data_IF_019107238856
#
_entry.id   IF_019107238856
#
_cell.length_a   1.000
_cell.length_b   1.000
_cell.length_c   1.000
_cell.angle_alpha   90.00
_cell.angle_beta   90.00
_cell.angle_gamma   90.00
#
_symmetry.space_group_name_H-M   'P 1'
#
loop_
_entity.id
_entity.type
_entity.pdbx_description
1 polymer ?
#
# COMPACT_ATOMS: atom_id res chain seq x y z
N UNK A 1 -34.52 -42.24 -33.41
CA UNK A 1 -33.05 -40.97 -33.78
C UNK A 1 -33.38 -39.79 -32.99
N UNK A 2 -35.18 -39.61 -32.13
CA UNK A 2 -34.88 -38.26 -31.44
C UNK A 2 -33.99 -38.19 -29.98
N UNK A 3 -33.88 -39.27 -29.36
CA UNK A 3 -33.24 -39.32 -28.58
C UNK A 3 -31.43 -39.03 -28.44
N UNK A 4 -30.94 -39.42 -29.63
CA UNK A 4 -29.52 -38.90 -30.01
C UNK A 4 -29.23 -37.69 -30.15
N UNK A 5 -30.52 -36.80 -30.64
CA UNK A 5 -30.41 -35.73 -30.88
C UNK A 5 -30.59 -34.78 -29.63
N UNK A 6 -31.52 -35.27 -28.38
CA UNK A 6 -31.37 -34.82 -27.40
C UNK A 6 -30.45 -34.67 -26.45
N UNK A 7 -29.86 -35.56 -26.58
CA UNK A 7 -28.27 -36.06 -25.82
C UNK A 7 -27.38 -35.11 -25.97
N UNK A 8 -26.84 -34.73 -27.64
CA UNK A 8 -25.97 -33.90 -28.26
C UNK A 8 -26.24 -32.40 -28.07
N UNK A 9 -27.68 -32.49 -27.72
CA UNK A 9 -27.73 -30.55 -27.71
C UNK A 9 -27.65 -30.48 -26.50
N UNK A 10 -27.76 -31.10 -25.71
CA UNK A 10 -27.51 -31.68 -24.26
C UNK A 10 -26.35 -31.03 -23.49
N UNK A 11 -25.03 -32.23 -24.41
CA UNK A 11 -23.83 -31.89 -24.47
C UNK A 11 -23.21 -30.63 -24.59
N UNK A 12 -23.90 -29.84 -25.57
CA UNK A 12 -23.64 -29.03 -26.24
C UNK A 12 -23.38 -27.73 -25.21
N UNK A 13 -25.19 -28.08 -24.41
CA UNK A 13 -25.22 -26.67 -23.96
C UNK A 13 -24.76 -26.84 -22.47
N UNK A 14 -24.06 -27.77 -21.76
CA UNK A 14 -23.22 -28.57 -20.77
C UNK A 14 -22.14 -27.63 -20.89
N UNK A 15 -21.26 -27.79 -22.13
CA UNK A 15 -20.14 -26.74 -22.53
C UNK A 15 -20.13 -25.62 -22.04
N UNK A 16 -21.16 -24.89 -23.29
CA UNK A 16 -21.30 -23.53 -23.14
C UNK A 16 -21.49 -23.27 -21.45
N UNK A 17 -22.07 -23.84 -20.29
CA UNK A 17 -22.83 -23.20 -19.08
C UNK A 17 -21.20 -23.47 -18.37
N UNK A 18 -20.49 -24.69 -19.12
CA UNK A 18 -18.85 -24.68 -18.33
C UNK A 18 -18.20 -23.80 -19.01
N UNK A 19 -17.98 -23.20 -19.84
CA UNK A 19 -17.26 -22.25 -20.43
C UNK A 19 -17.95 -21.01 -19.59
N UNK A 20 -18.88 -20.48 -19.83
CA UNK A 20 -19.42 -19.31 -19.00
C UNK A 20 -18.89 -19.50 -17.37
N UNK A 21 -19.27 -20.72 -16.58
CA UNK A 21 -18.70 -20.69 -15.34
C UNK A 21 -17.33 -20.13 -15.33
N UNK A 22 -16.26 -20.96 -16.40
CA UNK A 22 -15.15 -21.05 -16.11
C UNK A 22 -14.55 -19.51 -16.53
N UNK A 23 -15.23 -18.67 -17.57
CA UNK A 23 -15.10 -17.50 -17.36
C UNK A 23 -15.55 -16.64 -16.63
N UNK A 24 -16.77 -16.59 -15.82
CA UNK A 24 -17.12 -16.06 -14.86
C UNK A 24 -16.26 -16.02 -13.40
N UNK A 25 -15.44 -17.67 -13.34
CA UNK A 25 -14.83 -17.53 -12.27
C UNK A 25 -13.04 -16.64 -12.60
N UNK A 26 -13.07 -17.03 -14.07
CA UNK A 26 -11.51 -15.94 -14.43
C UNK A 26 -12.01 -14.80 -14.45
N UNK A 27 -13.06 -13.92 -14.47
CA UNK A 27 -13.22 -12.79 -14.13
C UNK A 27 -12.94 -12.48 -12.37
N UNK A 28 -14.42 -13.36 -11.90
CA UNK A 28 -13.96 -12.95 -10.58
C UNK A 28 -12.17 -13.09 -10.07
N UNK A 29 -11.45 -13.85 -10.60
CA UNK A 29 -10.01 -14.06 -10.24
C UNK A 29 -9.28 -12.84 -10.78
N UNK A 30 -9.41 -11.95 -11.54
CA UNK A 30 -8.93 -10.95 -12.49
C UNK A 30 -9.47 -9.90 -11.29
N UNK A 31 -10.84 -10.03 -10.68
CA UNK A 31 -11.13 -9.10 -10.31
C UNK A 31 -10.67 -8.58 -8.60
N UNK A 32 -9.32 -10.04 -8.05
CA UNK A 32 -8.83 -10.17 -6.94
C UNK A 32 -8.15 -9.85 -7.00
N UNK A 33 -7.20 -9.30 -8.07
CA UNK A 33 -5.89 -8.13 -8.41
C UNK A 33 -6.16 -7.12 -8.87
N UNK A 34 -6.74 -6.55 -8.21
CA UNK A 34 -6.26 -4.52 -8.49
C UNK A 34 -5.21 -4.60 -7.28
N UNK A 35 -4.08 -4.45 -8.09
CA UNK A 35 -2.96 -3.84 -7.66
C UNK A 35 -2.86 -2.35 -7.70
N UNK A 36 -3.18 -2.33 -5.96
CA UNK A 36 -3.15 -1.20 -5.81
C UNK A 36 -1.70 -0.54 -5.97
N UNK A 37 -1.50 0.67 -6.29
CA UNK A 37 0.12 1.19 -5.96
C UNK A 37 0.94 0.65 -4.70
N UNK A 38 1.68 0.42 -4.41
CA UNK A 38 2.72 -0.31 -3.20
C UNK A 38 2.81 1.22 -2.81
N UNK A 39 2.44 1.73 -1.50
CA UNK A 39 3.27 3.32 -1.12
C UNK A 39 4.24 2.76 -0.17
N UNK A 40 5.79 2.15 -1.16
CA UNK A 40 6.52 1.58 -0.63
C UNK A 40 7.61 1.80 -1.84
N UNK A 41 9.29 1.44 -1.35
CA UNK A 41 9.80 1.55 -2.26
C UNK A 41 10.18 -0.06 -2.98
N UNK A 42 10.34 0.25 -4.43
CA UNK A 42 10.00 -0.90 -5.15
C UNK A 42 11.20 -0.89 -5.94
N UNK A 43 11.94 -2.41 -6.47
CA UNK A 43 12.83 -2.84 -7.22
C UNK A 43 12.17 -3.15 -8.75
N UNK A 44 12.32 -2.53 -9.46
CA UNK A 44 11.90 -2.95 -10.48
C UNK A 44 10.31 -3.30 -10.65
N UNK A 45 9.17 -2.26 -10.27
CA UNK A 45 8.08 -2.67 -9.82
C UNK A 45 7.66 -3.58 -8.76
N UNK A 46 8.53 -4.48 -8.31
CA UNK A 46 8.61 -5.43 -7.38
C UNK A 46 8.18 -4.69 -5.92
N UNK A 47 7.42 -4.53 -4.80
CA UNK A 47 6.79 -3.96 -3.99
C UNK A 47 8.29 -4.72 -2.94
N UNK A 48 9.15 -3.90 -2.56
CA UNK A 48 10.08 -4.28 -1.10
C UNK A 48 9.32 -4.43 -0.27
N UNK A 49 8.65 -5.02 0.30
CA UNK A 49 7.93 -4.99 1.44
C UNK A 49 6.66 -6.60 1.88
N UNK A 50 6.19 -6.44 3.23
CA UNK A 50 5.50 -7.58 3.78
C UNK A 50 6.49 -8.77 3.63
N UNK A 51 6.08 -9.80 4.54
CA UNK A 51 6.96 -10.97 4.40
C UNK A 51 7.46 -11.84 3.50
N UNK A 52 7.75 -12.90 3.40
CA UNK A 52 8.34 -13.20 2.47
C UNK A 52 7.22 -14.07 1.25
N UNK A 53 6.08 -14.07 2.07
CA UNK A 53 5.03 -14.83 1.56
C UNK A 53 4.31 -13.74 0.74
N UNK A 54 4.87 -12.34 0.51
CA UNK A 54 4.20 -11.08 -0.01
C UNK A 54 6.05 -11.11 -1.38
N UNK A 55 6.52 -10.68 -0.70
CA UNK A 55 7.78 -10.49 -1.52
C UNK A 55 8.23 -11.35 -2.47
N UNK A 56 8.89 -12.85 -1.77
CA UNK A 56 9.01 -13.53 -2.89
C UNK A 56 8.22 -14.01 -3.97
N UNK A 57 7.26 -13.88 -4.12
CA UNK A 57 6.15 -14.00 -5.23
C UNK A 57 6.84 -12.86 -6.40
N UNK A 58 7.01 -11.33 -5.41
CA UNK A 58 6.95 -10.19 -6.04
C UNK A 58 8.42 -10.40 -6.69
N UNK A 59 9.23 -10.49 -6.25
CA UNK A 59 10.49 -10.53 -6.83
C UNK A 59 10.80 -11.43 -7.73
N UNK A 60 9.96 -13.12 -7.32
CA UNK A 60 10.16 -13.58 -8.75
C UNK A 60 9.14 -13.58 -10.16
N UNK A 61 8.29 -12.50 -9.86
CA UNK A 61 7.86 -11.92 -11.14
C UNK A 61 8.32 -10.68 -11.84
N UNK A 62 9.66 -10.50 -11.41
CA UNK A 62 10.59 -9.50 -12.29
C UNK A 62 11.82 -10.39 -12.76
N UNK A 63 12.00 -11.56 -12.55
CA UNK A 63 13.00 -12.54 -13.13
C UNK A 63 13.78 -12.93 -11.57
N UNK A 64 13.78 -12.58 -10.79
CA UNK A 64 14.67 -12.93 -9.62
C UNK A 64 14.41 -14.25 -9.20
N UNK A 65 15.06 -15.63 -8.99
CA UNK A 65 15.10 -16.63 -8.55
C UNK A 65 15.77 -16.90 -6.96
N UNK A 66 15.11 -17.83 -5.94
CA UNK A 66 15.63 -17.86 -4.99
C UNK A 66 16.86 -18.90 -4.69
N UNK A 67 17.92 -18.44 -4.04
CA UNK A 67 19.30 -19.02 -4.23
C UNK A 67 18.77 -20.03 -3.10
N UNK A 68 19.26 -21.44 -2.44
CA UNK A 68 19.41 -22.17 -1.10
C UNK A 68 20.69 -21.19 -0.25
N UNK A 69 20.54 -20.89 0.39
CA UNK A 69 21.55 -20.40 1.76
C UNK A 69 21.44 -21.12 2.77
N UNK A 70 22.29 -21.36 2.96
CA UNK A 70 22.84 -22.32 4.23
C UNK A 70 23.09 -21.19 5.58
N UNK A 71 22.98 -19.90 5.06
CA UNK A 71 22.94 -18.33 6.56
C UNK A 71 21.47 -18.70 7.26
N UNK A 72 21.96 -18.88 8.70
CA UNK A 72 20.35 -19.40 9.23
C UNK A 72 20.10 -17.62 10.12
N UNK A 73 20.79 -16.12 9.93
CA UNK A 73 20.69 -15.35 9.75
C UNK A 73 19.39 -14.24 9.30
N UNK A 74 18.46 -14.75 8.75
CA UNK A 74 17.17 -14.65 8.25
C UNK A 74 17.79 -13.36 6.83
N UNK A 75 18.42 -13.74 6.31
CA UNK A 75 18.85 -13.07 4.96
C UNK A 75 18.34 -14.16 3.66
N UNK A 76 17.07 -13.60 2.96
CA UNK A 76 17.07 -14.17 1.33
C UNK A 76 18.24 -14.04 0.60
N UNK A 77 18.54 -14.86 -0.39
CA UNK A 77 19.31 -14.84 -1.52
C UNK A 77 18.84 -14.74 -2.86
N UNK A 78 18.83 -14.61 -3.93
CA UNK A 78 18.27 -14.24 -4.82
C UNK A 78 19.29 -14.28 -6.29
N UNK A 79 18.79 -14.39 -7.53
CA UNK A 79 19.57 -14.20 -8.97
C UNK A 79 18.77 -14.01 -9.80
N UNK A 80 19.19 -12.89 -10.28
CA UNK A 80 18.48 -12.54 -11.68
C UNK A 80 19.11 -12.01 -12.67
N UNK A 81 17.81 -10.78 -13.39
CA UNK A 81 18.26 -9.70 -14.47
C UNK A 81 17.84 -8.73 -13.93
N UNK A 82 18.74 -7.55 -13.71
CA UNK A 82 18.82 -6.54 -13.10
C UNK A 82 18.74 -5.22 -14.19
N UNK A 83 17.86 -4.74 -14.80
CA UNK A 83 17.86 -3.95 -15.94
C UNK A 83 18.48 -4.57 -16.67
N UNK A 84 18.79 -5.74 -17.77
CA UNK A 84 19.52 -6.34 -18.49
C UNK A 84 20.98 -6.81 -18.01
N UNK A 85 21.19 -6.53 -16.79
CA UNK A 85 22.55 -6.91 -15.98
C UNK A 85 22.26 -8.44 -15.51
N UNK A 86 22.52 -9.75 -16.65
CA UNK A 86 22.62 -10.87 -16.02
C UNK A 86 23.37 -11.18 -14.82
N UNK A 87 23.07 -11.97 -14.12
CA UNK A 87 23.50 -12.93 -13.08
C UNK A 87 23.60 -11.93 -11.64
N UNK A 88 22.85 -10.93 -11.57
CA UNK A 88 22.81 -9.91 -10.09
C UNK A 88 22.69 -10.73 -8.94
N UNK A 89 23.04 -10.72 -8.04
CA UNK A 89 22.44 -11.19 -6.86
C UNK A 89 21.58 -10.44 -5.66
N UNK A 90 20.69 -10.56 -5.66
CA UNK A 90 20.03 -9.74 -4.30
C UNK A 90 19.75 -10.19 -3.20
N UNK A 91 20.21 -9.63 -1.89
CA UNK A 91 20.00 -9.94 -0.56
C UNK A 91 19.17 -9.62 -0.25
N UNK A 92 18.06 -9.85 0.28
CA UNK A 92 17.11 -9.23 1.43
C UNK A 92 17.57 -9.47 3.13
N UNK A 93 17.04 -8.81 3.41
CA UNK A 93 17.13 -8.25 4.89
C UNK A 93 15.61 -7.98 5.69
N UNK A 94 15.06 -9.33 6.64
CA UNK A 94 14.18 -9.19 7.27
C UNK A 94 14.48 -8.56 8.94
N UNK A 95 13.27 -7.57 9.38
CA UNK A 95 13.21 -7.58 10.93
C UNK A 95 13.26 -8.69 11.80
N UNK A 96 14.39 -8.75 12.29
CA UNK A 96 13.81 -9.67 13.36
C UNK A 96 12.24 -9.99 14.50
N UNK A 97 12.28 -8.75 14.49
CA UNK A 97 10.78 -8.95 15.29
C UNK A 97 9.35 -9.32 14.67
N UNK A 98 9.24 -8.11 13.53
CA UNK A 98 8.06 -8.35 12.48
C UNK A 98 8.26 -9.39 11.42
N UNK A 99 9.61 -9.64 11.11
CA UNK A 99 9.88 -10.65 10.00
C UNK A 99 9.20 -10.50 8.79
N UNK A 100 9.08 -8.69 8.53
CA UNK A 100 8.79 -8.20 7.60
C UNK A 100 10.28 -7.74 6.65
N UNK A 101 10.26 -7.54 5.41
CA UNK A 101 11.56 -7.02 4.82
C UNK A 101 11.47 -5.96 5.24
N UNK A 102 12.66 -5.31 5.63
CA UNK A 102 13.34 -4.08 5.80
C UNK A 102 14.36 -3.26 5.09
N UNK A 103 14.97 -4.51 4.58
CA UNK A 103 16.17 -3.69 3.35
C UNK A 103 16.83 -5.06 1.99
N UNK A 104 17.42 -3.98 1.31
CA UNK A 104 17.55 -4.82 -0.03
C UNK A 104 18.43 -4.49 -0.99
N UNK A 105 20.08 -5.71 -0.67
CA UNK A 105 20.75 -4.71 -1.55
C UNK A 105 21.00 -5.87 -2.94
N UNK A 106 21.13 -5.11 -3.74
CA UNK A 106 21.27 -6.10 -5.48
C UNK A 106 23.00 -5.33 -5.54
N UNK A 107 23.54 -6.16 -6.02
CA UNK A 107 25.11 -6.96 -6.10
C UNK A 107 24.97 -7.22 -7.61
N UNK A 108 25.81 -5.98 -8.64
CA UNK A 108 26.03 -6.33 -10.09
C UNK A 108 27.41 -6.37 -10.32
N UNK A 109 27.80 -7.66 -10.82
CA UNK A 109 29.42 -8.07 -11.46
C UNK A 109 29.85 -8.80 -10.24
N UNK A 110 31.16 -9.70 -10.02
CA UNK A 110 32.30 -8.50 -9.78
C UNK A 110 32.67 -8.53 -11.54
N UNK A 111 33.23 -7.43 -12.16
CA UNK A 111 33.52 -6.71 -13.19
C UNK A 111 34.85 -6.51 -13.11
N UNK A 112 35.84 -7.12 -14.01
CA UNK A 112 37.25 -7.47 -14.25
C UNK A 112 37.87 -6.33 -14.67
N UNK A 113 37.41 -5.74 -15.86
CA UNK A 113 38.05 -4.10 -16.19
C UNK A 113 36.66 -2.90 -15.93
N UNK A 114 38.20 -2.05 -15.23
CA UNK A 114 37.35 -0.76 -15.20
C UNK A 114 36.44 -0.34 -16.81
N UNK A 115 36.58 -0.18 -17.51
CA UNK A 115 35.81 0.63 -18.95
C UNK A 115 34.65 -0.49 -18.62
N UNK A 116 34.51 -1.80 -18.41
CA UNK A 116 33.07 -2.69 -18.08
C UNK A 116 32.56 -2.37 -17.28
N UNK A 117 33.18 -1.97 -16.01
CA UNK A 117 32.40 -1.74 -14.59
C UNK A 117 31.94 -0.07 -14.89
N UNK A 118 32.77 0.60 -15.47
CA UNK A 118 32.03 2.37 -15.93
C UNK A 118 30.68 2.39 -16.69
N UNK A 119 30.90 1.42 -17.72
CA UNK A 119 30.01 1.22 -18.75
C UNK A 119 28.32 0.63 -17.68
N UNK A 120 28.59 -0.13 -17.38
CA UNK A 120 27.53 -0.75 -16.61
C UNK A 120 26.95 -0.07 -15.46
N UNK A 121 28.18 0.71 -14.89
CA UNK A 121 27.46 2.13 -13.71
C UNK A 121 26.40 3.11 -14.14
N UNK A 122 27.07 3.75 -15.64
CA UNK A 122 26.39 4.96 -16.04
C UNK A 122 25.19 4.03 -16.67
N UNK A 123 24.97 3.11 -17.33
CA UNK A 123 23.82 2.40 -17.72
C UNK A 123 22.74 2.10 -16.48
N UNK A 124 23.02 1.36 -15.65
CA UNK A 124 22.03 1.30 -14.37
C UNK A 124 21.86 2.33 -13.49
N UNK A 125 22.84 3.32 -13.81
CA UNK A 125 21.98 4.81 -13.38
C UNK A 125 21.83 5.42 -13.97
N UNK A 126 21.49 5.30 -15.14
CA UNK A 126 20.37 6.10 -16.49
C UNK A 126 19.28 5.69 -16.20
N UNK A 127 19.12 4.35 -15.80
CA UNK A 127 17.77 3.36 -16.10
C UNK A 127 16.83 3.81 -14.18
N UNK A 128 17.90 4.21 -13.28
CA UNK A 128 17.48 4.28 -12.05
C UNK A 128 17.25 5.27 -11.70
N UNK A 129 17.76 6.33 -12.16
CA UNK A 129 17.48 7.96 -12.30
C UNK A 129 16.20 8.49 -13.25
N UNK A 130 15.85 7.58 -14.10
CA UNK A 130 14.47 7.86 -15.01
C UNK A 130 13.24 7.30 -13.88
N UNK A 131 13.45 6.16 -13.19
CA UNK A 131 12.29 5.80 -12.33
C UNK A 131 12.44 6.31 -11.05
N UNK A 132 13.83 6.85 -10.60
CA UNK A 132 13.70 7.35 -8.80
C UNK A 132 14.14 9.06 -9.10
N UNK A 133 14.62 9.18 -9.95
CA UNK A 133 14.97 10.73 -10.13
C UNK A 133 16.66 10.93 -9.82
N UNK A 134 16.81 12.06 -9.56
CA UNK A 134 18.40 12.19 -9.26
C UNK A 134 19.26 11.91 -8.50
N UNK A 135 20.14 11.12 -8.72
CA UNK A 135 20.97 10.71 -7.52
C UNK A 135 22.06 11.92 -6.91
N UNK A 136 22.33 12.02 -5.87
CA UNK A 136 23.02 12.89 -4.78
C UNK A 136 24.28 12.17 -4.66
N UNK A 137 25.43 13.08 -5.09
CA UNK A 137 26.71 12.47 -4.39
C UNK A 137 26.95 12.56 -2.68
N UNK A 138 27.57 12.13 -2.07
CA UNK A 138 27.79 11.96 -0.66
C UNK A 138 28.96 11.99 -0.18
N UNK A 139 29.27 12.88 0.41
CA UNK A 139 31.04 13.06 0.80
C UNK A 139 32.33 11.54 1.02
N UNK A 140 31.56 10.22 0.95
CA UNK A 140 31.87 8.90 0.76
C UNK A 140 32.02 8.48 -0.13
N UNK A 141 32.07 9.28 -1.39
CA UNK A 141 31.53 8.51 -3.13
C UNK A 141 30.76 8.20 -3.41
N UNK A 142 29.42 7.84 -2.23
CA UNK A 142 28.47 7.05 -2.73
C UNK A 142 27.60 8.50 -3.37
N UNK A 143 26.17 7.66 -4.05
CA UNK A 143 25.43 8.09 -4.35
C UNK A 143 23.91 7.77 -4.26
N UNK A 144 23.21 8.61 -3.81
CA UNK A 144 21.81 8.07 -2.95
C UNK A 144 20.84 9.09 -3.75
N UNK A 145 19.41 8.73 -4.01
CA UNK A 145 18.15 9.44 -4.18
C UNK A 145 17.36 8.96 -2.93
N UNK A 146 16.64 10.06 -2.30
CA UNK A 146 15.74 9.95 -1.32
C UNK A 146 14.32 9.99 -1.89
N UNK A 147 13.45 9.30 -1.47
CA UNK A 147 11.52 9.03 -2.48
C UNK A 147 11.08 9.40 -1.29
N UNK A 148 9.67 9.13 -1.42
CA UNK A 148 8.38 9.65 -0.29
C UNK A 148 8.44 8.08 0.40
N UNK A 149 9.01 6.95 0.02
CA UNK A 149 8.60 5.80 0.87
C UNK A 149 10.06 4.94 1.41
N UNK A 150 11.11 5.88 1.46
CA UNK A 150 12.75 4.88 1.85
C UNK A 150 13.81 6.17 0.89
N UNK A 151 14.87 5.06 0.62
CA UNK A 151 15.95 5.55 -0.14
C UNK A 151 16.75 4.63 -0.55
N UNK A 152 17.46 4.87 -2.07
CA UNK A 152 18.06 3.80 -2.28
C UNK A 152 19.66 4.55 -2.56
N UNK A 153 20.82 3.53 -2.26
CA UNK A 153 22.01 4.11 -1.85
C UNK A 153 23.02 2.97 -3.06
N UNK A 154 23.80 4.21 -4.34
CA UNK A 154 24.90 3.13 -4.71
C UNK A 154 26.07 3.24 -4.22
N UNK A 155 26.74 2.08 -4.07
CA UNK A 155 28.12 2.07 -3.85
C UNK A 155 28.82 0.97 -4.85
N UNK A 156 29.92 1.28 -4.24
CA UNK A 156 31.18 0.06 -5.70
C UNK A 156 31.84 -0.11 -4.24
N UNK A 157 32.15 -1.78 -4.82
CA UNK A 157 33.27 -2.27 -3.86
C UNK A 157 34.09 -2.66 -4.91
N UNK A 158 35.72 -2.58 -4.50
CA UNK A 158 37.02 -3.12 -5.15
C UNK A 158 37.15 -4.01 -4.41
N UNK A 159 36.96 -5.08 -5.06
CA UNK A 159 37.53 -6.87 -4.45
C UNK A 159 39.25 -6.97 -4.54
N UNK A 160 39.92 -7.58 -3.76
CA UNK A 160 41.31 -8.15 -3.57
C UNK A 160 41.97 -8.38 -4.92
N UNK A 161 41.23 -8.67 -5.99
CA UNK A 161 41.50 -9.18 -6.91
C UNK A 161 41.75 -8.38 -7.85
N UNK A 162 41.21 -7.02 -7.86
CA UNK A 162 41.07 -5.65 -8.38
C UNK A 162 39.56 -5.45 -9.46
N UNK A 163 38.98 -6.31 -9.39
CA UNK A 163 37.29 -6.51 -10.02
C UNK A 163 36.81 -5.42 -8.98
N UNK A 164 35.72 -5.06 -9.96
CA UNK A 164 34.47 -4.33 -9.03
C UNK A 164 33.18 -4.31 -9.37
N UNK A 165 32.38 -4.33 -7.95
CA UNK A 165 30.84 -4.75 -8.10
C UNK A 165 30.22 -3.42 -7.87
N UNK A 166 29.06 -3.05 -8.58
CA UNK A 166 28.24 -2.10 -8.12
C UNK A 166 27.28 -2.70 -7.33
N UNK A 167 26.74 -2.22 -6.35
CA UNK A 167 25.85 -2.18 -5.52
C UNK A 167 24.83 -1.24 -5.02
N UNK A 168 23.45 -1.16 -5.18
CA UNK A 168 22.31 -0.52 -4.75
C UNK A 168 21.61 -1.44 -3.82
N UNK A 169 21.56 -0.73 -2.76
CA UNK A 169 21.26 -0.62 -1.11
C UNK A 169 19.79 -0.28 -1.29
N UNK A 170 18.82 -0.74 -0.89
CA UNK A 170 17.21 -0.40 -0.43
C UNK A 170 16.92 -0.39 1.03
N UNK A 171 16.43 0.55 1.36
CA UNK A 171 15.90 0.83 2.42
C UNK A 171 14.59 1.17 2.48
N UNK A 172 13.32 0.69 3.05
CA UNK A 172 12.02 1.06 3.00
C UNK A 172 11.49 1.61 4.34
N UNK A 173 11.10 2.76 3.86
CA UNK A 173 10.85 3.45 5.14
C UNK A 173 8.90 3.74 5.55
N UNK A 174 8.21 2.64 4.89
CA UNK A 174 6.77 3.02 5.03
C UNK A 174 6.22 1.95 5.61
N UNK A 175 5.68 2.20 6.55
CA UNK A 175 4.84 1.23 7.36
C UNK A 175 3.92 0.33 6.26
N UNK A 176 3.90 -1.13 6.84
CA UNK A 176 3.70 -2.56 5.95
C UNK A 176 1.86 -2.31 5.85
N UNK A 177 1.33 -2.05 6.80
CA UNK A 177 -0.50 -2.03 6.43
C UNK A 177 -0.96 -0.72 6.47
N UNK A 178 -1.83 -0.18 5.09
CA UNK A 178 -2.17 1.04 5.01
C UNK A 178 -3.08 1.77 5.81
N UNK A 179 -3.28 1.48 6.80
CA UNK A 179 -4.16 1.92 7.65
C UNK A 179 -3.60 3.29 7.94
N UNK A 180 -2.44 3.48 8.01
CA UNK A 180 -2.06 4.74 8.69
C UNK A 180 -2.06 6.11 7.06
N UNK A 181 -1.84 5.49 6.59
CA UNK A 181 -2.41 6.56 5.03
C UNK A 181 -3.38 6.45 4.21
N UNK A 182 -4.20 5.51 4.84
CA UNK A 182 -6.38 5.41 4.42
C UNK A 182 -6.51 6.65 5.56
N UNK A 183 -5.96 6.94 6.42
CA UNK A 183 -5.80 8.43 7.33
C UNK A 183 -5.46 9.66 6.94
N UNK A 184 -5.09 9.54 5.42
CA UNK A 184 -4.11 10.84 5.26
C UNK A 184 -2.59 11.06 6.04
N UNK A 185 -2.20 10.09 6.56
CA UNK A 185 -0.50 10.11 7.49
C UNK A 185 0.14 9.46 6.60
N UNK A 186 1.39 10.15 6.61
CA UNK A 186 2.85 9.32 6.59
C UNK A 186 3.59 9.29 7.87
N UNK A 187 4.54 8.54 7.66
CA UNK A 187 5.45 8.15 8.12
C UNK A 187 4.86 7.09 9.01
N UNK A 188 5.93 6.24 10.13
CA UNK A 188 5.64 5.19 11.09
C UNK A 188 5.13 6.17 12.43
N UNK A 189 3.75 6.20 12.21
CA UNK A 189 3.07 6.92 13.24
C UNK A 189 2.63 5.76 14.08
N UNK A 190 2.74 6.29 16.00
CA UNK A 190 2.35 5.66 16.73
C UNK A 190 0.93 6.16 17.49
N UNK A 191 0.79 7.42 17.58
CA UNK A 191 -0.66 7.55 18.02
C UNK A 191 -1.19 8.98 17.57
N UNK A 192 -2.28 9.03 17.27
CA UNK A 192 -2.88 10.60 16.82
C UNK A 192 -4.26 10.81 17.51
N UNK A 193 -4.10 12.02 18.30
CA UNK A 193 -4.89 12.33 19.15
C UNK A 193 -5.56 13.32 18.36
N UNK A 194 -7.03 13.33 18.05
CA UNK A 194 -8.05 15.14 17.56
C UNK A 194 -8.44 15.48 18.21
N UNK A 195 -8.14 16.77 18.30
CA UNK A 195 -9.15 17.57 18.99
C UNK A 195 -9.99 18.27 18.12
N UNK A 196 -11.59 17.95 18.63
CA UNK A 196 -12.61 18.31 17.62
C UNK A 196 -13.35 19.00 19.03
N UNK A 197 -13.93 20.07 18.71
CA UNK A 197 -14.51 21.24 19.59
C UNK A 197 -16.34 20.72 19.94
N UNK A 198 -16.42 20.01 18.56
CA UNK A 198 -17.86 19.19 17.89
C UNK A 198 -18.42 18.09 18.63
N UNK A 199 -17.05 17.11 18.83
CA UNK A 199 -17.40 15.59 18.68
C UNK A 199 -16.50 15.28 20.06
N UNK A 200 -16.37 13.76 20.17
CA UNK A 200 -15.61 13.19 21.11
C UNK A 200 -14.00 13.22 20.05
N UNK A 201 -13.44 13.43 21.17
CA UNK A 201 -11.69 13.45 20.64
C UNK A 201 -11.25 12.25 20.69
N UNK A 202 -11.63 11.41 18.86
CA UNK A 202 -10.86 10.04 18.90
C UNK A 202 -9.44 10.08 18.89
N UNK A 203 -8.83 9.45 19.19
CA UNK A 203 -6.95 8.49 19.79
C UNK A 203 -7.32 7.63 19.17
N UNK A 204 -6.32 7.25 18.21
CA UNK A 204 -6.23 6.43 17.53
C UNK A 204 -4.64 5.76 17.54
N UNK A 205 -4.45 4.66 18.02
CA UNK A 205 -3.33 3.95 18.00
C UNK A 205 -2.79 3.04 16.78
N UNK A 206 -1.50 2.82 16.75
CA UNK A 206 -1.18 2.02 15.16
C UNK A 206 0.09 1.41 16.03
N UNK A 207 -0.16 -0.28 15.65
CA UNK A 207 1.56 -0.59 15.67
C UNK A 207 2.90 -0.28 14.97
N UNK A 208 3.76 -1.00 15.03
CA UNK A 208 5.10 -0.80 14.56
C UNK A 208 4.65 -0.88 12.85
N UNK A 209 4.06 -2.03 12.36
CA UNK A 209 3.46 -2.17 10.60
C UNK A 209 2.34 -1.15 10.29
N UNK A 210 2.21 -0.25 11.46
CA UNK A 210 1.33 1.04 10.67
C UNK A 210 -0.11 0.21 10.79
N UNK A 211 -0.54 -0.61 11.16
CA UNK A 211 -1.53 -1.40 11.33
C UNK A 211 -2.39 -0.60 12.77
N UNK A 212 -3.99 0.18 12.60
CA UNK A 212 -4.58 0.71 13.30
C UNK A 212 -5.13 -0.86 14.80
N UNK A 213 -4.78 -0.16 16.10
CA UNK A 213 -4.91 -1.12 16.75
C UNK A 213 -6.59 -0.56 17.50
N UNK A 214 -7.38 -1.23 17.28
CA UNK A 214 -9.29 -1.05 17.07
C UNK A 214 -9.09 -2.18 18.02
N UNK A 215 -10.20 -2.12 19.39
CA UNK A 215 -11.11 -3.28 19.70
C UNK A 215 -12.31 -3.03 19.12
N UNK A 216 -12.83 -2.10 18.64
CA UNK A 216 -14.08 -2.10 17.45
C UNK A 216 -14.27 -3.01 16.23
N UNK A 217 -12.83 -3.19 15.58
CA UNK A 217 -12.37 -3.36 14.55
C UNK A 217 -12.09 -5.19 14.37
N UNK A 218 -12.99 -5.93 14.20
CA UNK A 218 -12.58 -7.47 14.24
C UNK A 218 -12.74 -8.01 12.38
N UNK A 219 -12.43 -9.26 12.41
CA UNK A 219 -12.40 -10.30 10.49
C UNK A 219 -11.44 -9.08 10.02
N UNK A 220 -11.08 -8.85 10.39
CA UNK A 220 -10.05 -8.03 9.71
C UNK A 220 -9.24 -8.79 8.33
N UNK A 221 -9.49 -8.31 7.14
CA UNK A 221 -8.65 -8.83 5.98
C UNK A 221 -8.30 -7.62 5.12
N UNK A 222 -6.28 -8.23 4.80
CA UNK A 222 -5.90 -7.43 3.71
C UNK A 222 -5.66 -7.97 2.41
N UNK A 223 -4.97 -7.23 1.79
CA UNK A 223 -4.30 -8.05 0.20
C UNK A 223 -2.88 -7.50 0.74
N UNK A 224 -2.40 -8.51 -0.72
CA UNK A 224 -0.79 -8.78 -0.33
C UNK A 224 0.12 -7.76 -0.04
N UNK A 225 -0.07 -6.42 -0.43
CA UNK A 225 0.59 -4.79 -0.33
C UNK A 225 0.05 -4.15 1.18
N UNK A 226 -0.75 -5.01 1.55
CA UNK A 226 -0.76 -4.17 3.21
C UNK A 226 -2.33 -3.57 3.42
N UNK A 227 -3.19 -3.40 2.02
CA UNK A 227 -4.64 -2.66 2.18
C UNK A 227 -5.56 -3.55 2.89
N UNK A 228 -6.31 -2.60 3.69
CA UNK A 228 -7.44 -3.55 4.81
C UNK A 228 -8.35 -3.57 3.34
N UNK A 229 -9.05 -4.32 2.71
CA UNK A 229 -10.35 -4.88 1.81
C UNK A 229 -11.65 -5.37 2.81
N UNK A 230 -12.24 -5.35 4.03
CA UNK A 230 -12.94 -5.97 4.64
C UNK A 230 -12.70 -5.75 6.11
N UNK A 231 -13.72 -5.53 6.80
CA UNK A 231 -13.63 -5.58 8.46
C UNK A 231 -14.82 -5.91 9.01
N UNK A 232 -14.83 -6.23 10.39
CA UNK A 232 -16.48 -6.14 10.99
C UNK A 232 -16.35 -5.03 12.09
N UNK A 233 -16.70 -4.16 12.18
CA UNK A 233 -17.32 -3.25 13.23
C UNK A 233 -17.99 -3.67 14.03
N UNK A 234 -17.97 -3.32 15.59
CA UNK A 234 -18.94 -4.09 16.39
C UNK A 234 -18.85 -2.44 17.54
N UNK A 235 -20.03 -1.85 17.27
CA UNK A 235 -20.36 -0.61 17.65
C UNK A 235 -22.01 -0.42 18.57
N UNK A 236 -21.80 -0.29 19.87
CA UNK A 236 -22.78 -0.27 20.56
C UNK A 236 -23.64 -1.61 20.65
N UNK A 237 -23.24 -2.73 20.40
CA UNK A 237 -23.33 -3.97 20.63
C UNK A 237 -23.75 -4.18 19.42
N UNK A 238 -23.99 -3.54 17.76
CA UNK A 238 -24.62 -3.64 16.66
C UNK A 238 -23.01 -4.03 15.75
N UNK A 239 -23.09 -4.84 14.81
CA UNK A 239 -22.44 -5.65 13.60
C UNK A 239 -22.58 -5.19 12.80
N UNK A 240 -21.47 -4.59 12.30
CA UNK A 240 -21.50 -3.88 10.38
C UNK A 240 -20.14 -4.34 9.81
N UNK A 241 -20.68 -4.75 8.59
CA UNK A 241 -19.91 -5.28 7.72
C UNK A 241 -19.08 -3.99 6.90
N UNK A 242 -17.89 -4.07 6.95
CA UNK A 242 -17.25 -2.93 6.16
C UNK A 242 -16.51 -3.51 4.92
N UNK A 243 -16.53 -2.59 3.92
CA UNK A 243 -15.83 -2.91 2.75
C UNK A 243 -14.87 -1.76 2.22
N UNK A 244 -13.58 -2.23 1.88
CA UNK A 244 -13.12 -0.91 1.47
C UNK A 244 -12.67 -0.66 0.06
N UNK A 245 -12.52 -0.04 -0.92
CA UNK A 245 -12.24 0.30 -2.36
C UNK A 245 -11.45 1.45 -2.32
N UNK A 246 -10.24 1.07 -2.78
CA UNK A 246 -9.05 2.27 -3.34
C UNK A 246 -8.85 2.75 -4.97
N UNK A 247 -8.43 3.87 -5.01
CA UNK A 247 -7.99 3.97 -6.59
C UNK A 247 -7.24 3.33 -6.96
N UNK A 248 -6.30 3.97 -8.34
CA UNK A 248 -5.39 3.44 -8.91
C UNK A 248 -3.94 3.95 -8.16
N UNK A 249 -3.91 4.96 -7.14
CA UNK A 249 -2.69 5.36 -6.59
C UNK A 249 -2.84 4.47 -5.64
N UNK A 250 -3.92 3.62 -5.17
CA UNK A 250 -3.60 3.09 -3.44
C UNK A 250 -4.63 4.24 -2.67
N UNK A 251 -5.04 5.29 -3.10
CA UNK A 251 -5.58 6.07 -1.68
C UNK A 251 -7.22 5.82 -2.07
N UNK A 252 -7.70 5.71 -0.68
CA UNK A 252 -8.97 5.20 0.07
C UNK A 252 -9.54 6.11 -0.44
N UNK A 253 -10.73 5.06 -1.65
CA UNK A 253 -11.67 6.02 -2.29
C UNK A 253 -13.18 6.19 -1.89
N UNK A 254 -13.21 4.40 -1.39
CA UNK A 254 -14.77 4.89 -0.77
C UNK A 254 -14.78 3.26 0.70
N UNK A 255 -15.24 3.85 1.45
CA UNK A 255 -15.72 2.61 2.20
C UNK A 255 -17.13 2.41 2.21
N UNK A 256 -17.90 1.13 2.43
CA UNK A 256 -19.59 1.00 2.74
C UNK A 256 -19.31 0.22 3.85
N UNK A 257 -20.59 0.69 5.01
CA UNK A 257 -20.82 0.13 5.99
C UNK A 257 -22.08 -0.77 5.90
N UNK A 258 -22.44 -1.75 5.95
CA UNK A 258 -23.37 -2.55 6.01
C UNK A 258 -24.05 -3.31 7.45
N UNK A 259 -24.99 -2.52 7.87
CA UNK A 259 -25.60 -3.31 9.28
C UNK A 259 -26.33 -4.30 9.18
N UNK A 260 -25.90 -5.09 9.68
CA UNK A 260 -26.19 -7.12 9.59
C UNK A 260 -27.30 -7.39 9.73
N UNK A 261 -27.98 -6.67 11.03
CA UNK A 261 -29.36 -6.62 11.63
C UNK A 261 -30.54 -5.45 10.68
N UNK A 262 -30.43 -4.49 10.29
CA UNK A 262 -30.96 -3.40 9.75
C UNK A 262 -30.86 -3.44 8.25
N UNK A 263 -30.18 -3.79 7.41
CA UNK A 263 -29.99 -3.66 6.55
C UNK A 263 -29.25 -2.18 6.06
N UNK A 264 -29.46 -1.49 6.95
CA UNK A 264 -28.87 0.29 6.99
C UNK A 264 -27.60 0.35 6.12
N UNK A 265 -27.12 1.38 5.27
CA UNK A 265 -25.80 1.31 4.76
C UNK A 265 -25.54 2.76 5.11
N UNK A 266 -23.78 3.08 5.13
CA UNK A 266 -23.34 4.12 5.34
C UNK A 266 -22.18 3.98 4.19
N UNK A 267 -22.09 4.80 3.36
CA UNK A 267 -21.39 4.78 2.37
C UNK A 267 -20.68 6.02 2.27
N UNK A 268 -19.29 6.02 2.60
CA UNK A 268 -18.38 7.25 2.65
C UNK A 268 -17.28 7.03 1.42
N UNK A 269 -17.36 7.96 0.72
CA UNK A 269 -16.27 8.92 -0.55
C UNK A 269 -15.20 9.76 -0.35
N UNK A 270 -14.20 9.63 -0.40
CA UNK A 270 -12.88 10.47 -0.16
C UNK A 270 -12.48 10.75 -1.23
N UNK A 271 -12.10 11.87 -1.61
CA UNK A 271 -10.92 12.80 -2.34
C UNK A 271 -9.93 12.98 -2.08
N UNK A 272 -8.95 12.92 -2.77
CA UNK A 272 -7.81 13.26 -2.34
C UNK A 272 -6.93 14.53 -3.06
N UNK A 273 -6.16 15.15 -2.79
CA UNK A 273 -5.55 16.27 -3.73
C UNK A 273 -4.17 15.67 -4.52
N UNK A 274 -3.59 16.65 -4.99
CA UNK A 274 -2.28 15.97 -5.52
C UNK A 274 -1.39 15.85 -5.31
N UNK A 275 -0.76 15.84 -3.57
CA UNK A 275 0.09 16.30 -2.69
C UNK A 275 -0.28 14.78 -1.72
N UNK A 276 -1.17 13.87 -2.13
CA UNK A 276 -2.26 12.67 -1.47
C UNK A 276 -2.71 13.04 -0.09
N UNK A 277 -3.18 14.32 0.13
CA UNK A 277 -3.89 14.67 1.64
C UNK A 277 -5.66 14.32 1.53
N UNK A 278 -6.05 14.20 1.99
CA UNK A 278 -7.78 14.33 1.72
C UNK A 278 -8.03 15.74 1.96
N UNK A 279 -8.90 15.55 0.73
CA UNK A 279 -9.42 17.58 0.69
C UNK A 279 -11.34 16.78 1.07
N UNK A 280 -11.67 15.90 0.64
CA UNK A 280 -13.17 16.07 1.21
C UNK A 280 -13.48 14.53 1.26
N UNK A 281 -14.12 14.84 2.61
CA UNK A 281 -15.37 13.15 2.65
C UNK A 281 -16.79 13.11 2.80
N UNK A 282 -17.35 12.74 1.71
CA UNK A 282 -18.94 12.29 1.68
C UNK A 282 -19.68 11.15 2.08
N UNK A 283 -20.14 11.14 3.37
CA UNK A 283 -21.13 10.38 3.68
C UNK A 283 -22.52 10.21 3.47
N UNK A 284 -23.05 8.88 2.74
CA UNK A 284 -24.31 8.85 2.73
C UNK A 284 -25.02 7.66 3.66
N UNK A 285 -26.03 7.89 4.09
CA UNK A 285 -26.77 6.84 4.98
C UNK A 285 -28.09 6.65 3.96
N UNK A 286 -28.18 5.30 3.59
CA UNK A 286 -29.49 4.80 2.79
C UNK A 286 -30.20 3.87 4.03
N UNK A 287 -31.36 3.65 3.58
CA UNK A 287 -32.78 2.95 4.03
C UNK A 287 -32.17 1.59 3.81
N UNK A 288 -33.39 0.35 4.23
CA UNK A 288 -33.52 -0.80 3.31
C UNK A 288 -34.00 -0.50 1.98
N UNK A 289 -34.67 0.28 1.67
CA UNK A 289 -35.05 0.67 0.46
C UNK A 289 -34.05 1.26 -0.88
N UNK A 290 -32.93 1.37 -0.15
CA UNK A 290 -32.00 2.38 -0.99
C UNK A 290 -31.62 3.49 -0.91
N UNK A 291 -32.74 4.08 -0.40
CA UNK A 291 -33.45 5.55 -0.53
C UNK A 291 -32.23 6.61 0.20
N UNK A 292 -31.65 7.19 -0.07
CA UNK A 292 -30.76 7.74 0.73
C UNK A 292 -31.88 9.20 1.97
N UNK A 293 -31.15 8.70 3.10
CA UNK A 293 -31.94 9.83 4.18
C UNK A 293 -30.63 10.47 4.87
N UNK A 294 -29.48 10.95 4.67
CA UNK A 294 -28.72 11.36 5.40
C UNK A 294 -27.49 11.52 4.82
N UNK A 295 -27.06 12.69 4.35
CA UNK A 295 -25.61 12.74 3.76
C UNK A 295 -24.88 14.11 4.40
N UNK A 296 -23.66 13.35 4.96
CA UNK A 296 -22.51 14.80 5.46
C UNK A 296 -21.32 14.69 4.45
N UNK A 297 -21.20 16.42 4.08
CA UNK A 297 -20.14 16.22 3.06
C UNK A 297 -18.95 17.03 4.34
N UNK A 298 -17.62 17.05 4.20
CA UNK A 298 -16.65 17.65 4.71
C UNK A 298 -15.70 17.87 3.63
N UNK A 299 -15.30 19.21 3.94
CA UNK A 299 -14.04 19.55 3.38
C UNK A 299 -12.69 19.86 3.95
N UNK A 300 -11.66 19.87 4.08
CA UNK A 300 -10.80 20.15 4.87
C UNK A 300 -9.74 21.14 4.21
N UNK A 301 -9.67 22.13 4.90
CA UNK A 301 -8.84 23.10 4.58
C UNK A 301 -6.86 23.06 5.64
N UNK A 302 -5.98 23.05 5.52
CA UNK A 302 -4.55 22.28 5.78
C UNK A 302 -4.51 23.44 6.12
N UNK A 303 -4.12 23.87 7.47
CA UNK A 303 -3.37 25.41 8.00
C UNK A 303 -1.92 24.92 8.68
N UNK A 304 -1.90 24.16 9.26
CA UNK A 304 -0.15 23.64 9.48
C UNK A 304 -0.37 22.11 9.58
N UNK A 305 1.05 21.91 9.94
CA UNK A 305 2.33 20.71 8.96
C UNK A 305 2.82 20.68 9.93
N UNK A 306 3.41 19.19 10.77
CA UNK A 306 4.57 19.04 11.04
C UNK A 306 5.76 18.70 10.52
N UNK A 307 6.76 18.42 10.99
CA UNK A 307 8.14 17.96 10.13
C UNK A 307 7.72 16.45 9.10
N UNK A 308 6.64 15.74 9.21
CA UNK A 308 6.51 14.67 8.58
C UNK A 308 5.44 14.93 6.97
N UNK A 309 5.25 16.18 7.02
CA UNK A 309 4.28 17.18 6.30
C UNK A 309 2.99 16.29 7.00
N UNK A 310 2.69 16.03 7.85
CA UNK A 310 1.32 15.85 8.15
C UNK A 310 0.01 16.89 8.66
N UNK A 311 -0.54 17.07 8.79
CA UNK A 311 -1.25 17.91 8.86
C UNK A 311 -1.41 18.37 10.81
N UNK A 312 -1.24 19.55 11.29
CA UNK A 312 -1.98 19.26 13.13
C UNK A 312 -2.80 20.28 13.15
N UNK A 313 -3.05 21.27 11.95
CA UNK A 313 -4.46 22.03 12.30
C UNK A 313 -5.02 21.83 10.74
N UNK A 314 -6.35 22.20 10.85
CA UNK A 314 -7.09 22.63 10.09
C UNK A 314 -8.52 22.69 10.07
N UNK A 315 -9.20 23.72 9.17
CA UNK A 315 -10.66 24.01 9.54
C UNK A 315 -11.45 23.16 8.61
N UNK A 316 -12.31 22.77 9.32
CA UNK A 316 -13.65 21.49 8.22
C UNK A 316 -14.67 22.62 8.30
N UNK A 317 -15.15 22.39 7.20
CA UNK A 317 -16.36 23.01 6.06
C UNK A 317 -17.65 21.22 6.08
N UNK A 318 -18.16 21.75 7.26
CA UNK A 318 -18.99 20.81 7.02
C UNK A 318 -20.14 21.15 6.33
N UNK A 319 -20.97 20.20 5.67
CA UNK A 319 -22.58 20.34 5.16
C UNK A 319 -22.83 19.52 5.47
N UNK A 320 -24.17 19.30 6.30
CA UNK A 320 -25.17 18.17 6.32
C UNK A 320 -26.48 18.46 5.66
N UNK A 321 -27.29 17.44 5.42
CA UNK A 321 -28.69 17.25 4.89
C UNK A 321 -29.36 16.19 5.42
N UNK A 322 -30.46 16.19 6.04
CA UNK A 322 -31.74 15.14 6.30
C UNK A 322 -32.59 15.02 5.84
N UNK A 323 -32.99 13.78 5.23
CA UNK A 323 -34.17 13.63 4.25
C UNK A 323 -35.42 14.83 4.75
N UNK A 324 -35.80 15.95 3.95
CA UNK A 324 -37.33 16.26 4.75
C UNK A 324 -36.83 17.70 5.05
N UNK A 325 -35.51 18.48 5.64
CA UNK A 325 -34.73 19.37 6.13
C UNK A 325 -34.09 19.93 5.05
N UNK A 326 -33.91 21.25 5.55
CA UNK A 326 -32.44 22.40 5.07
C UNK A 326 -31.65 21.62 5.13
N UNK A 327 -30.42 22.11 4.04
CA UNK A 327 -29.44 21.35 4.40
C UNK A 327 -28.49 22.90 5.33
N UNK A 328 -27.12 22.32 6.25
CA UNK A 328 -27.14 23.08 7.02
C UNK A 328 -25.70 23.20 7.17
N UNK A 329 -24.89 24.12 7.28
CA UNK A 329 -23.52 24.46 7.45
C UNK A 329 -22.53 25.07 8.66
N UNK A 330 -21.59 24.06 9.03
CA UNK A 330 -20.59 24.87 9.99
C UNK A 330 -19.34 24.63 9.56
N UNK A 331 -18.47 25.44 10.54
CA UNK A 331 -17.13 25.38 10.32
C UNK A 331 -16.92 24.65 11.79
N UNK A 332 -15.33 24.11 11.55
CA UNK A 332 -15.12 23.73 12.89
C UNK A 332 -13.58 23.56 12.49
N UNK A 333 -12.91 24.28 13.50
CA UNK A 333 -11.40 23.99 13.52
C UNK A 333 -10.84 22.88 14.75
N UNK A 334 -10.01 21.68 13.61
CA UNK A 334 -8.96 20.53 14.51
C UNK A 334 -8.02 20.74 14.36
N UNK A 335 -7.65 20.46 15.28
CA UNK A 335 -5.92 20.08 15.88
C UNK A 335 -5.84 18.63 15.66
N UNK A 336 -4.66 18.03 15.74
CA UNK A 336 -3.47 16.99 15.92
C UNK A 336 -2.88 16.79 16.59
N UNK A 337 -2.62 15.76 17.30
CA UNK A 337 -1.09 15.79 18.12
C UNK A 337 -0.48 14.22 17.89
N UNK A 338 -0.04 14.24 16.74
CA UNK A 338 0.90 12.78 16.25
C UNK A 338 2.30 12.48 16.93
N UNK A 339 2.43 11.55 17.42
CA UNK A 339 3.39 11.00 17.71
C UNK A 339 4.10 9.94 16.87
N UNK A 340 5.13 9.48 16.53
CA UNK A 340 5.77 8.33 16.27
C UNK A 340 6.60 7.53 16.47
N UNK A 341 6.79 6.12 15.90
CA UNK A 341 7.72 5.28 16.61
C UNK A 341 9.31 5.93 16.19
N UNK A 342 10.07 5.59 17.49
CA UNK A 342 11.55 5.59 16.91
C UNK A 342 11.88 5.33 16.10
N UNK A 343 12.72 5.78 15.37
CA UNK A 343 13.87 5.19 14.30
C UNK A 343 15.30 4.93 15.23
N UNK A 344 14.92 3.45 15.92
CA UNK A 344 16.36 3.30 16.01
C UNK A 344 17.57 2.42 15.15
#
# INVERSE_FOLDING_TARGET
MAFSLFLLTFAHVMKKIGLLVFLLLAVQMAWCQAIYDPKCITLMNAPLEGTDSAFVPALKSIGFEPVVSEDEDGTYHFKGDFYGIKDARLEVTVNDKTKMLSEATVTCGPYRTRELYERNQKYLLGKLQREWGNFKAKGDGSLYVLTDYGYIRQTITLHENGAHSINYYYLNMSPYYKDVSNMGLKGFVQEVITENPVAENPIEHFDELGKLESTELSDRKYNQVGYLISATLTEGGEKKQIAYEYNDDGNLKRTTQTNMVSGLKLVTDYKWNDDGEMSQQSQKAFNKDNECIMSVTMKYNIEERDDNDNWTKNTLHITNWLKGQRAQTMEVVQTRTISYWDED
#
